data_IF_136571061897
#
_entry.id   IF_136571061897
#
_cell.length_a   1.000
_cell.length_b   1.000
_cell.length_c   1.000
_cell.angle_alpha   90.00
_cell.angle_beta   90.00
_cell.angle_gamma   90.00
#
_symmetry.space_group_name_H-M   'P 1'
#
loop_
_entity.id
_entity.type
_entity.pdbx_description
1 polymer ?
#
# COMPACT_ATOMS: atom_id res chain seq x y z
N UNK A 1 9.59 -18.50 -6.12
CA UNK A 1 9.88 -16.73 -6.20
C UNK A 1 9.02 -16.57 -7.82
N UNK A 2 7.60 -15.96 -7.40
CA UNK A 2 6.96 -15.87 -8.06
C UNK A 2 6.75 -14.20 -7.73
N UNK A 3 6.69 -13.48 -8.65
CA UNK A 3 7.04 -11.79 -7.95
C UNK A 3 5.38 -11.35 -8.54
N UNK A 4 5.01 -11.20 -8.28
CA UNK A 4 4.17 -10.03 -7.61
C UNK A 4 3.31 -9.38 -9.06
N UNK A 5 2.65 -9.72 -9.92
CA UNK A 5 1.93 -9.14 -10.99
C UNK A 5 1.16 -7.65 -10.39
N UNK A 6 1.49 -6.84 -10.91
CA UNK A 6 0.73 -5.80 -10.32
C UNK A 6 -0.42 -5.93 -10.56
N UNK A 7 -1.72 -5.09 -9.49
CA UNK A 7 -3.04 -5.20 -9.51
C UNK A 7 -3.59 -4.75 -10.93
N UNK A 8 -2.90 -3.63 -11.22
CA UNK A 8 -3.19 -2.84 -12.77
C UNK A 8 -3.47 -3.68 -14.06
N UNK A 9 -2.34 -4.84 -13.87
CA UNK A 9 -2.74 -6.28 -15.05
C UNK A 9 -3.99 -7.00 -15.08
N UNK A 10 -4.28 -7.20 -13.55
CA UNK A 10 -5.61 -8.22 -13.78
C UNK A 10 -6.80 -7.49 -13.91
N UNK A 11 -7.05 -6.21 -14.07
CA UNK A 11 -8.37 -5.63 -14.16
C UNK A 11 -8.40 -5.36 -15.71
N UNK A 12 -7.13 -5.30 -16.27
CA UNK A 12 -7.03 -5.10 -17.69
C UNK A 12 -6.53 -6.61 -18.43
N UNK A 13 -6.70 -7.57 -17.64
CA UNK A 13 -7.03 -8.66 -18.17
C UNK A 13 -8.61 -9.17 -18.23
N UNK A 14 -9.21 -8.82 -17.35
CA UNK A 14 -10.63 -9.40 -16.90
C UNK A 14 -11.41 -8.47 -17.58
N UNK A 15 -11.34 -7.34 -18.38
CA UNK A 15 -12.16 -6.42 -19.65
C UNK A 15 -11.90 -6.86 -21.08
N UNK A 16 -10.55 -7.61 -20.84
CA UNK A 16 -9.82 -8.22 -21.98
C UNK A 16 -10.51 -9.50 -22.38
N UNK A 17 -11.19 -10.61 -21.35
CA UNK A 17 -11.48 -11.47 -21.60
C UNK A 17 -12.91 -11.11 -21.88
N UNK A 18 -14.07 -10.35 -21.29
CA UNK A 18 -15.17 -9.88 -21.57
C UNK A 18 -15.15 -9.41 -22.95
N UNK A 19 -14.11 -8.66 -23.41
CA UNK A 19 -14.17 -8.59 -24.95
C UNK A 19 -13.79 -9.62 -26.28
N UNK A 20 -13.75 -10.17 -25.63
CA UNK A 20 -13.34 -11.86 -26.12
C UNK A 20 -15.03 -12.02 -26.57
N UNK A 21 -16.16 -11.70 -27.34
CA UNK A 21 -17.46 -12.53 -27.71
C UNK A 21 -17.13 -13.81 -27.82
N UNK A 22 -16.96 -14.82 -26.75
CA UNK A 22 -17.36 -16.34 -26.92
C UNK A 22 -18.78 -16.84 -27.06
N UNK A 23 -19.52 -16.12 -27.81
CA UNK A 23 -20.65 -16.58 -28.21
C UNK A 23 -20.86 -17.95 -28.88
N UNK A 24 -19.45 -18.65 -29.10
CA UNK A 24 -19.56 -19.73 -29.84
C UNK A 24 -19.44 -20.86 -29.47
N UNK A 25 -18.67 -21.03 -28.34
CA UNK A 25 -18.13 -22.71 -27.41
C UNK A 25 -19.00 -22.74 -25.95
N UNK A 26 -20.15 -22.43 -25.95
CA UNK A 26 -20.75 -23.04 -24.74
C UNK A 26 -21.59 -24.26 -25.03
N UNK A 27 -20.80 -25.54 -25.67
CA UNK A 27 -21.80 -26.41 -26.27
C UNK A 27 -20.79 -27.46 -26.12
N UNK A 28 -19.55 -28.07 -25.09
CA UNK A 28 -18.57 -28.71 -25.43
C UNK A 28 -17.61 -28.90 -24.10
N UNK A 29 -17.92 -27.66 -23.11
CA UNK A 29 -17.25 -27.59 -21.88
C UNK A 29 -17.34 -28.65 -20.57
N UNK A 30 -16.85 -29.61 -20.67
CA UNK A 30 -17.23 -30.67 -19.10
C UNK A 30 -18.18 -29.25 -18.07
N UNK A 31 -18.94 -29.55 -17.59
CA UNK A 31 -19.38 -29.45 -16.06
C UNK A 31 -18.27 -29.34 -15.18
N UNK A 32 -16.85 -29.77 -15.27
CA UNK A 32 -15.80 -30.12 -14.00
C UNK A 32 -14.75 -29.02 -14.57
N UNK A 33 -15.40 -28.51 -15.57
CA UNK A 33 -14.16 -26.78 -16.21
C UNK A 33 -15.15 -25.78 -15.75
N UNK A 34 -15.92 -25.64 -15.74
CA UNK A 34 -16.64 -24.54 -15.35
C UNK A 34 -16.62 -24.28 -13.74
N UNK A 35 -16.39 -25.00 -13.05
CA UNK A 35 -16.34 -25.51 -11.67
C UNK A 35 -14.99 -24.55 -10.92
N UNK A 36 -13.92 -24.08 -12.15
CA UNK A 36 -12.50 -23.47 -11.73
C UNK A 36 -12.79 -22.33 -12.34
N UNK A 37 -13.69 -21.38 -12.36
CA UNK A 37 -13.76 -20.06 -12.42
C UNK A 37 -13.54 -19.40 -10.61
N UNK A 38 -12.59 -19.43 -10.30
CA UNK A 38 -11.78 -19.45 -8.68
C UNK A 38 -13.12 -17.66 -8.65
N UNK A 39 -13.51 -18.12 -7.52
CA UNK A 39 -14.70 -17.17 -7.41
C UNK A 39 -14.01 -16.14 -6.51
N UNK A 40 -13.40 -15.17 -7.12
CA UNK A 40 -12.89 -14.05 -6.47
C UNK A 40 -14.13 -12.88 -5.74
N UNK A 41 -15.10 -13.84 -5.53
CA UNK A 41 -15.88 -12.45 -4.82
C UNK A 41 -16.25 -12.53 -2.93
N UNK A 42 -15.28 -13.30 -2.81
CA UNK A 42 -15.31 -13.25 -1.09
C UNK A 42 -14.10 -12.16 -0.88
N UNK A 43 -12.99 -12.02 -1.25
CA UNK A 43 -12.41 -10.90 -0.79
C UNK A 43 -12.91 -9.70 -0.06
N UNK A 44 -12.53 -8.89 1.46
CA UNK A 44 -12.78 -7.44 1.64
C UNK A 44 -11.47 -7.35 1.92
N UNK A 45 -11.65 -6.00 1.75
CA UNK A 45 -10.60 -4.90 1.75
C UNK A 45 -10.95 -4.73 3.51
N UNK A 46 -9.78 -4.93 4.16
CA UNK A 46 -10.26 -4.49 5.82
C UNK A 46 -9.61 -3.75 6.19
N UNK A 47 -9.31 -2.30 7.22
CA UNK A 47 -8.52 -1.65 7.78
C UNK A 47 -8.66 -2.02 9.14
N UNK A 48 -7.40 -1.88 10.16
CA UNK A 48 -6.86 -2.35 11.37
C UNK A 48 -6.69 -0.97 11.57
N UNK A 49 -5.96 -0.53 12.94
CA UNK A 49 -5.68 0.18 13.56
C UNK A 49 -5.63 0.40 15.12
N UNK A 50 -4.40 0.59 15.39
CA UNK A 50 -3.79 0.55 16.95
C UNK A 50 -2.72 1.15 17.28
N UNK A 51 -2.26 1.08 18.40
CA UNK A 51 -1.02 1.27 18.67
C UNK A 51 0.07 -0.16 19.45
N UNK A 52 1.28 0.24 18.81
CA UNK A 52 2.10 -0.78 18.98
C UNK A 52 3.22 -0.43 19.69
N UNK A 53 4.28 -0.74 20.18
CA UNK A 53 5.39 -1.02 21.57
C UNK A 53 5.54 0.64 21.29
N UNK A 54 6.47 1.06 22.29
CA UNK A 54 6.66 2.23 22.61
C UNK A 54 5.71 3.80 21.82
N UNK A 55 4.35 2.71 21.94
CA UNK A 55 2.87 3.39 21.36
C UNK A 55 3.08 4.68 20.26
N UNK A 56 3.91 4.03 19.41
CA UNK A 56 3.83 4.22 17.78
C UNK A 56 2.22 3.92 17.29
N UNK A 57 1.74 4.71 16.46
CA UNK A 57 0.63 4.92 15.74
C UNK A 57 0.44 3.74 14.53
N UNK A 58 -0.58 2.80 14.44
CA UNK A 58 0.19 2.04 13.04
C UNK A 58 -1.95 1.95 12.57
N UNK A 59 -1.75 1.63 11.41
CA UNK A 59 -2.46 1.66 9.93
C UNK A 59 -2.05 -0.07 9.40
N UNK A 60 -2.88 -0.42 9.37
CA UNK A 60 -2.82 -2.32 8.90
C UNK A 60 -3.61 -2.25 7.86
N UNK A 61 -3.77 -2.16 6.28
CA UNK A 61 -4.47 -2.49 5.57
C UNK A 61 -4.24 -3.98 4.95
N UNK A 62 -5.57 -4.63 4.53
CA UNK A 62 -5.65 -6.04 4.67
C UNK A 62 -6.34 -6.59 3.56
N UNK A 63 -6.20 -7.59 2.43
CA UNK A 63 -7.02 -8.52 1.82
C UNK A 63 -7.51 -9.83 2.25
N UNK A 64 -8.70 -10.04 2.64
CA UNK A 64 -9.02 -11.29 3.44
C UNK A 64 -10.25 -11.87 2.87
N UNK A 65 -10.11 -13.12 2.53
CA UNK A 65 -11.18 -13.96 2.28
C UNK A 65 -12.20 -14.31 3.87
N UNK A 66 -11.56 -13.87 4.74
CA UNK A 66 -11.86 -14.56 6.22
C UNK A 66 -11.73 -13.37 7.49
N UNK A 67 -12.82 -12.95 7.54
CA UNK A 67 -12.22 -11.32 8.71
C UNK A 67 -11.91 -11.85 9.91
N UNK A 68 -12.41 -12.46 10.19
CA UNK A 68 -12.53 -13.37 11.57
C UNK A 68 -10.82 -13.47 11.77
N UNK A 69 -10.92 -14.42 11.11
CA UNK A 69 -8.91 -15.04 10.94
C UNK A 69 -7.97 -14.11 10.98
N UNK A 70 -8.44 -13.16 10.09
CA UNK A 70 -7.55 -11.90 10.28
C UNK A 70 -7.66 -10.93 11.25
N UNK A 71 -8.56 -10.79 11.70
CA UNK A 71 -8.62 -9.87 12.87
C UNK A 71 -8.64 -10.37 13.97
N UNK A 72 -8.30 -11.72 14.43
CA UNK A 72 -7.75 -12.38 15.57
C UNK A 72 -6.24 -12.76 15.53
N UNK A 73 -5.67 -12.79 14.09
CA UNK A 73 -4.13 -12.65 13.88
C UNK A 73 -3.56 -11.56 13.95
N UNK A 74 -4.11 -10.64 13.68
CA UNK A 74 -3.82 -9.25 13.83
C UNK A 74 -3.25 -8.62 15.60
N UNK A 75 -4.76 -8.86 15.95
CA UNK A 75 -5.07 -8.71 17.14
C UNK A 75 -3.79 -9.46 18.12
N UNK A 76 -3.65 -10.68 17.92
CA UNK A 76 -2.46 -11.95 18.31
C UNK A 76 -1.14 -11.29 18.52
N UNK A 77 -0.42 -10.39 17.10
CA UNK A 77 0.33 -9.75 16.77
C UNK A 77 0.66 -8.72 17.93
N UNK A 78 -0.58 -7.80 17.86
CA UNK A 78 -0.57 -6.35 18.22
C UNK A 78 -0.06 -6.85 20.19
N UNK A 79 -0.95 -7.77 20.69
CA UNK A 79 -0.90 -8.24 22.12
C UNK A 79 0.39 -8.93 22.49
N UNK A 80 1.19 -9.82 21.93
CA UNK A 80 2.26 -10.14 21.63
C UNK A 80 3.41 -8.85 21.80
N UNK A 81 3.58 -7.84 21.09
CA UNK A 81 4.40 -7.10 20.80
C UNK A 81 4.23 -6.30 21.76
N UNK A 82 3.14 -5.89 22.87
CA UNK A 82 2.84 -5.15 23.62
C UNK A 82 1.91 -3.95 23.40
N UNK A 83 1.42 -3.94 22.23
CA UNK A 83 0.25 -2.95 21.73
C UNK A 83 -0.72 -2.93 21.81
N UNK A 84 -1.60 -2.58 21.16
CA UNK A 84 -3.63 -2.70 21.07
C UNK A 84 -3.58 -2.30 19.86
N UNK A 85 -4.85 -3.22 19.72
CA UNK A 85 -5.42 -3.02 18.54
C UNK A 85 -7.02 -2.13 19.10
N UNK A 86 -6.81 -0.96 18.20
CA UNK A 86 -8.22 0.03 18.48
C UNK A 86 -9.55 -0.17 18.06
N UNK A 87 -10.54 0.42 17.69
CA UNK A 87 -11.60 1.14 16.92
C UNK A 87 -11.01 1.73 15.66
N UNK A 88 -11.54 1.72 14.65
CA UNK A 88 -11.78 2.45 13.54
C UNK A 88 -11.50 3.62 13.48
N UNK A 89 -10.48 4.33 13.37
CA UNK A 89 -10.73 5.90 13.93
C UNK A 89 -9.52 6.20 14.97
N UNK A 90 -9.10 5.32 15.38
CA UNK A 90 -8.29 5.17 17.06
C UNK A 90 -6.59 5.76 16.37
N UNK A 91 -6.13 5.58 15.11
CA UNK A 91 -4.67 6.00 14.70
C UNK A 91 -4.81 6.94 13.82
N UNK A 92 -5.71 6.76 12.66
CA UNK A 92 -5.64 7.44 11.59
C UNK A 92 -5.81 9.11 11.51
N UNK A 93 -6.08 9.62 12.52
CA UNK A 93 -6.16 10.98 12.95
C UNK A 93 -4.51 11.45 13.30
N UNK A 94 -3.37 10.47 13.03
CA UNK A 94 -2.50 11.32 13.13
C UNK A 94 -1.71 10.62 11.81
N UNK A 95 -2.38 10.69 10.50
CA UNK A 95 -1.80 10.27 9.34
C UNK A 95 -2.73 11.17 8.67
N UNK A 96 -2.30 11.31 7.39
CA UNK A 96 -2.90 11.83 6.09
C UNK A 96 -2.89 11.08 5.01
N UNK A 97 -3.98 10.69 4.38
CA UNK A 97 -4.03 10.31 3.06
C UNK A 97 -3.76 11.11 1.93
N UNK A 98 -2.04 10.75 1.13
CA UNK A 98 -1.43 11.11 0.35
C UNK A 98 -1.47 10.44 -1.32
N UNK A 99 -1.72 10.98 -2.06
CA UNK A 99 -1.08 10.24 -3.35
C UNK A 99 0.48 10.33 -3.30
N UNK A 100 1.16 8.72 -3.47
CA UNK A 100 2.55 8.97 -3.80
C UNK A 100 3.03 8.45 -4.78
N UNK A 101 3.74 8.97 -5.34
CA UNK A 101 4.69 8.62 -6.74
C UNK A 101 6.19 8.31 -6.62
N UNK A 102 6.62 7.12 -7.08
CA UNK A 102 7.83 7.10 -6.91
C UNK A 102 8.83 7.38 -8.15
N UNK A 103 9.62 7.96 -8.41
CA UNK A 103 10.48 7.82 -9.49
C UNK A 103 11.79 7.15 -9.60
N UNK A 104 12.58 6.12 -10.34
CA UNK A 104 13.55 5.97 -9.98
C UNK A 104 14.82 7.28 -10.39
N UNK A 105 15.74 7.66 -9.52
CA UNK A 105 16.35 8.29 -9.44
C UNK A 105 17.50 8.64 -10.49
N UNK A 106 17.11 7.57 -11.90
CA UNK A 106 18.43 7.67 -12.33
C UNK A 106 17.42 8.05 -13.84
N UNK A 107 16.00 7.80 -13.98
CA UNK A 107 15.22 8.50 -14.83
C UNK A 107 14.84 10.30 -15.11
N UNK A 108 15.46 10.81 -13.92
CA UNK A 108 15.26 12.63 -14.13
C UNK A 108 16.73 12.67 -12.54
N UNK A 109 16.97 13.67 -13.24
CA UNK A 109 18.03 14.48 -12.03
C UNK A 109 16.80 15.34 -11.28
N UNK A 110 17.61 15.90 -10.04
CA UNK A 110 16.89 16.16 -8.86
C UNK A 110 16.48 17.92 -8.94
N UNK A 111 16.96 18.35 -9.82
CA UNK A 111 16.31 19.93 -10.00
C UNK A 111 15.19 19.80 -10.97
N UNK A 112 15.47 19.23 -11.77
CA UNK A 112 14.46 18.49 -13.17
C UNK A 112 13.00 18.11 -12.26
N UNK A 113 13.01 17.10 -11.69
CA UNK A 113 11.67 16.64 -10.73
C UNK A 113 11.10 17.53 -9.76
N UNK A 114 12.29 18.48 -9.10
CA UNK A 114 11.63 19.41 -7.94
C UNK A 114 10.70 20.32 -9.30
N UNK A 115 11.41 20.82 -10.26
CA UNK A 115 10.68 22.29 -10.98
C UNK A 115 8.85 21.54 -11.36
N UNK A 116 9.40 20.05 -12.32
CA UNK A 116 8.29 19.22 -12.65
C UNK A 116 7.09 19.24 -11.77
N UNK A 117 7.87 18.58 -10.39
CA UNK A 117 6.61 18.64 -9.55
C UNK A 117 5.60 19.88 -9.01
N UNK A 118 6.10 20.95 -8.81
CA UNK A 118 5.87 22.17 -8.71
C UNK A 118 4.71 22.22 -9.94
N UNK A 119 5.35 22.26 -11.15
CA UNK A 119 4.57 22.44 -12.38
C UNK A 119 3.01 21.99 -12.40
N UNK A 120 3.41 20.49 -11.93
CA UNK A 120 2.23 19.27 -12.09
C UNK A 120 1.20 20.18 -10.72
N UNK A 121 1.63 20.33 -10.06
CA UNK A 121 0.98 20.78 -8.74
C UNK A 121 1.02 19.89 -7.22
N UNK A 122 1.98 19.24 -7.30
CA UNK A 122 2.54 18.58 -6.21
C UNK A 122 2.43 19.47 -4.78
N UNK A 123 2.39 18.51 -3.67
CA UNK A 123 2.47 19.67 -2.75
C UNK A 123 3.88 19.47 -1.92
N UNK A 124 4.61 18.27 -2.22
CA UNK A 124 5.70 17.81 -1.79
C UNK A 124 6.39 17.02 -2.81
N UNK A 125 7.71 17.32 -2.62
CA UNK A 125 8.52 16.26 -3.36
C UNK A 125 10.01 16.19 -2.86
N UNK A 126 10.35 15.11 -2.39
CA UNK A 126 11.56 14.62 -2.00
C UNK A 126 12.20 13.35 -2.42
N UNK A 127 13.70 13.89 -2.52
CA UNK A 127 14.63 12.96 -3.21
C UNK A 127 14.92 12.08 -2.37
N UNK A 128 15.16 10.76 -2.39
CA UNK A 128 15.88 9.81 -1.92
C UNK A 128 17.46 9.42 -2.40
N UNK A 129 18.03 8.28 -1.92
CA UNK A 129 19.22 8.02 -2.25
C UNK A 129 18.98 7.46 -3.34
N UNK A 130 17.58 6.61 -4.11
CA UNK A 130 17.85 5.98 -4.96
C UNK A 130 16.21 5.99 -5.43
N UNK A 131 15.75 6.96 -5.32
CA UNK A 131 14.43 7.18 -6.42
C UNK A 131 13.79 8.89 -5.13
N UNK A 132 13.08 9.86 -5.86
CA UNK A 132 12.23 10.67 -5.69
C UNK A 132 10.95 10.48 -5.76
N UNK A 133 10.26 10.90 -4.55
CA UNK A 133 8.82 10.81 -3.93
C UNK A 133 8.07 11.99 -4.29
N UNK A 134 7.19 11.58 -4.32
CA UNK A 134 6.04 13.05 -4.84
C UNK A 134 5.00 13.28 -4.42
N UNK A 135 4.47 13.87 -3.56
CA UNK A 135 3.88 13.69 -2.74
C UNK A 135 2.44 15.01 -3.39
N UNK A 136 1.15 14.60 -3.20
CA UNK A 136 -0.08 15.65 -3.35
C UNK A 136 -1.21 14.86 -3.22
N UNK A 137 -2.72 15.54 -2.85
CA UNK A 137 -3.38 15.25 -2.54
C UNK A 137 -4.01 14.11 -3.39
N UNK A 138 -4.71 13.14 -2.51
CA UNK A 138 -5.39 11.63 -3.20
C UNK A 138 -6.31 12.34 -3.98
N UNK A 139 -7.03 12.63 -4.24
CA UNK A 139 -7.63 13.82 -5.21
C UNK A 139 -7.27 13.93 -6.69
N UNK A 140 -5.35 14.27 -6.57
CA UNK A 140 -4.92 15.06 -7.41
C UNK A 140 -3.99 14.15 -8.31
N UNK A 141 -3.55 12.86 -7.77
CA UNK A 141 -2.94 11.97 -8.10
C UNK A 141 -2.40 11.70 -9.78
N UNK A 142 -3.58 11.33 -10.29
CA UNK A 142 -3.75 11.20 -11.33
C UNK A 142 -3.62 12.00 -12.04
N UNK A 143 -3.48 13.34 -11.95
CA UNK A 143 -3.53 14.67 -12.84
C UNK A 143 -2.16 14.90 -12.32
N UNK A 144 -1.29 14.32 -11.60
CA UNK A 144 -0.20 14.56 -11.30
C UNK A 144 0.75 13.56 -11.91
N UNK A 145 0.29 12.47 -11.83
CA UNK A 145 0.82 11.34 -12.46
C UNK A 145 1.04 12.15 -14.00
N UNK A 146 0.17 12.18 -14.69
CA UNK A 146 -0.12 12.55 -16.54
C UNK A 146 0.58 13.66 -16.77
N UNK A 147 0.62 14.46 -15.80
CA UNK A 147 2.15 15.77 -16.01
C UNK A 147 3.37 14.85 -16.06
N UNK A 148 3.55 14.41 -14.90
CA UNK A 148 4.82 13.79 -14.72
C UNK A 148 5.20 12.70 -16.05
N UNK A 149 4.62 11.82 -16.44
CA UNK A 149 4.38 11.14 -17.65
C UNK A 149 5.26 11.44 -18.93
N UNK A 150 4.27 13.15 -18.85
CA UNK A 150 5.24 13.57 -20.45
C UNK A 150 7.00 13.87 -20.24
N UNK A 151 7.47 13.36 -19.04
CA UNK A 151 8.84 13.87 -18.94
C UNK A 151 9.51 12.19 -18.48
N UNK A 152 8.56 11.84 -17.89
CA UNK A 152 9.31 10.51 -17.39
C UNK A 152 8.78 9.31 -17.66
N UNK A 153 9.45 8.11 -18.15
CA UNK A 153 9.19 7.34 -18.93
C UNK A 153 8.17 5.71 -17.73
N UNK A 154 9.13 5.83 -16.60
CA UNK A 154 8.77 4.80 -15.72
C UNK A 154 8.50 4.96 -14.33
N UNK A 155 7.43 4.57 -13.72
CA UNK A 155 7.59 4.78 -12.46
C UNK A 155 7.27 3.55 -11.22
N UNK A 156 7.98 3.62 -10.54
CA UNK A 156 8.50 2.57 -9.61
C UNK A 156 6.93 2.46 -8.78
N UNK A 157 6.26 3.21 -8.34
CA UNK A 157 5.24 3.09 -7.83
C UNK A 157 3.66 4.26 -7.93
N UNK A 158 2.58 3.96 -7.97
CA UNK A 158 1.66 5.56 -8.13
C UNK A 158 0.76 4.81 -6.79
N UNK A 159 0.83 5.51 -5.55
CA UNK A 159 -0.52 4.48 -4.55
C UNK A 159 -0.54 6.16 -3.79
N UNK A 160 -1.90 5.81 -3.20
CA UNK A 160 -2.21 6.12 -1.85
C UNK A 160 -1.76 5.18 -0.91
N UNK A 161 -1.05 6.11 -0.10
CA UNK A 161 -0.80 6.10 1.05
C UNK A 161 -0.71 6.42 2.43
N UNK A 162 -0.67 6.14 3.58
CA UNK A 162 -1.03 6.82 4.86
C UNK A 162 0.70 7.31 5.33
N UNK A 163 0.17 8.74 5.63
CA UNK A 163 1.55 9.35 5.43
C UNK A 163 1.77 9.99 6.90
N UNK A 164 2.50 9.59 7.97
CA UNK A 164 2.24 10.52 9.39
C UNK A 164 2.48 11.60 9.16
N UNK A 165 1.25 12.88 10.23
CA UNK A 165 1.80 14.09 10.43
C UNK A 165 2.59 14.17 11.78
N UNK A 166 2.93 13.34 12.82
CA UNK A 166 3.87 13.88 13.43
C UNK A 166 4.70 12.16 13.58
N UNK A 167 5.76 12.28 13.93
CA UNK A 167 6.62 11.42 13.74
C UNK A 167 6.69 10.50 15.66
N UNK A 168 6.87 9.68 16.11
CA UNK A 168 7.02 9.19 17.27
C UNK A 168 8.27 8.70 17.13
N UNK A 169 9.03 9.21 18.24
CA UNK A 169 10.76 8.49 17.92
C UNK A 169 11.14 7.49 19.14
N UNK A 170 11.33 6.51 18.68
CA UNK A 170 10.97 4.88 19.22
C UNK A 170 13.00 5.14 19.71
N UNK A 171 12.28 4.79 21.13
CA UNK A 171 13.59 5.01 22.23
C UNK A 171 15.00 3.80 21.66
N UNK A 172 15.79 3.80 21.62
CA UNK A 172 16.66 2.99 20.75
C UNK A 172 16.55 1.65 21.53
N UNK A 173 16.47 1.06 22.58
CA UNK A 173 16.36 -0.27 23.47
C UNK A 173 15.13 -0.94 23.03
N UNK A 174 13.87 0.29 22.74
CA UNK A 174 12.56 -0.53 21.52
C UNK A 174 12.43 -0.33 20.01
N UNK A 175 13.75 0.00 19.63
CA UNK A 175 13.81 -0.15 17.84
C UNK A 175 13.66 -1.44 17.33
N UNK A 176 14.61 -2.63 18.32
CA UNK A 176 14.23 -4.07 18.06
C UNK A 176 13.23 -4.39 18.09
N UNK A 177 12.14 -4.25 19.22
CA UNK A 177 10.62 -4.76 19.29
C UNK A 177 9.82 -4.06 18.54
N UNK A 178 10.49 -2.99 18.14
CA UNK A 178 8.92 -2.30 17.19
C UNK A 178 9.12 -2.43 16.08
N UNK A 179 10.39 -2.99 14.99
CA UNK A 179 10.97 -3.52 13.79
C UNK A 179 10.22 -4.89 13.34
N UNK A 180 10.59 -5.62 14.91
CA UNK A 180 9.74 -7.03 14.45
C UNK A 180 8.45 -7.07 14.91
N UNK A 181 7.83 -6.22 15.30
CA UNK A 181 6.45 -5.79 15.19
C UNK A 181 5.82 -5.68 13.85
N UNK A 182 6.29 -4.46 13.32
CA UNK A 182 5.89 -4.12 11.83
C UNK A 182 6.34 -5.07 10.94
N UNK A 183 7.34 -5.93 10.97
CA UNK A 183 7.87 -7.01 10.36
C UNK A 183 6.69 -8.65 10.28
N UNK A 184 6.35 -8.35 11.95
CA UNK A 184 5.05 -9.50 11.91
C UNK A 184 3.82 -9.27 11.76
N UNK A 185 3.64 -8.16 11.52
CA UNK A 185 2.36 -7.90 10.23
C UNK A 185 2.48 -7.73 8.82
N UNK A 186 3.44 -7.00 8.43
CA UNK A 186 3.95 -7.52 7.03
C UNK A 186 4.37 -9.03 6.87
N UNK A 187 4.20 -9.74 7.36
CA UNK A 187 4.60 -11.44 7.17
C UNK A 187 3.16 -11.94 7.09
N UNK A 188 1.94 -11.31 7.70
CA UNK A 188 0.80 -11.77 7.32
C UNK A 188 0.20 -12.10 5.93
N UNK A 189 -0.19 -13.24 5.46
CA UNK A 189 -0.52 -13.23 4.41
C UNK A 189 -1.85 -12.28 3.54
N UNK A 190 -2.68 -12.00 5.17
CA UNK A 190 -3.90 -11.26 4.64
C UNK A 190 -3.40 -9.75 4.33
N UNK A 191 -2.40 -9.33 5.03
CA UNK A 191 -1.73 -7.93 5.11
C UNK A 191 -1.38 -7.39 3.75
N UNK A 192 -1.57 -6.37 3.10
CA UNK A 192 -1.45 -5.29 2.14
C UNK A 192 0.25 -4.54 2.06
N UNK A 193 -0.76 -3.65 3.21
CA UNK A 193 -0.17 -2.32 3.51
C UNK A 193 0.41 -2.35 5.48
N UNK A 194 1.31 -2.02 5.40
CA UNK A 194 1.84 -1.28 7.20
C UNK A 194 2.24 -0.24 7.21
N UNK A 195 1.17 0.83 7.57
CA UNK A 195 1.70 2.15 7.92
C UNK A 195 2.15 2.66 9.19
N UNK A 196 3.22 3.16 9.63
CA UNK A 196 3.26 3.65 11.20
C UNK A 196 3.81 4.92 11.27
N UNK A 197 3.69 5.74 12.20
CA UNK A 197 4.77 7.00 12.30
C UNK A 197 5.81 6.54 13.09
N UNK A 198 6.59 5.55 13.24
CA UNK A 198 7.61 5.48 14.01
C UNK A 198 8.68 6.05 13.01
N UNK A 199 9.88 6.66 13.95
CA UNK A 199 10.99 7.22 13.71
C UNK A 199 12.17 6.54 14.19
N UNK A 200 12.96 5.80 13.87
CA UNK A 200 14.08 5.15 14.05
C UNK A 200 15.26 6.34 14.17
N UNK A 201 15.58 7.36 14.95
CA UNK A 201 16.92 8.37 14.79
C UNK A 201 18.15 7.07 14.63
N UNK A 202 18.94 7.26 13.90
CA UNK A 202 20.23 6.81 13.61
C UNK A 202 20.99 7.75 14.38
N UNK A 203 21.62 7.69 15.93
CA UNK A 203 22.29 8.10 16.74
C UNK A 203 23.53 7.47 16.70
#
# INVERSE_FOLDING_TARGET
ALSILSFGMLADLAAWIADLNLGFIAGSLSPSFAATVISFDNFENLRYEGFGPDKIAVIVETLTDNKNRTASNIRTIFQKSGGSLGTQGSASHNFNQLGIIKIDKQEISDEKIFELAIESGADECISHDEFHEIQCPMSDIYNVKKKLETVVANFISTEIEWVALNNANVVKDKQETVIEFLESLEDDDDVQNVFSNANFENN
#
